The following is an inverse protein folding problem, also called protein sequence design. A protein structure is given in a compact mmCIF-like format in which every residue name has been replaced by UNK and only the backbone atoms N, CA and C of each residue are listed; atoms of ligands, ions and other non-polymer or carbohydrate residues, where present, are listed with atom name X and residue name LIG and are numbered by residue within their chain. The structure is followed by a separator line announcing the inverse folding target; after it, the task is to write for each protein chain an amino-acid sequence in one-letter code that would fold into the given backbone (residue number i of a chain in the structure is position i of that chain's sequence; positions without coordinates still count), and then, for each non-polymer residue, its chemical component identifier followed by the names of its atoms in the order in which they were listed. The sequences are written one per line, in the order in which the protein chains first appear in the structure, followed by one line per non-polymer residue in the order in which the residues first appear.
data_IF_016372821798
#
_entry.id   IF_016372821798
#
_cell.length_a   1.000
_cell.length_b   1.000
_cell.length_c   1.000
_cell.angle_alpha   90.00
_cell.angle_beta   90.00
_cell.angle_gamma   90.00
#
_symmetry.space_group_name_H-M   'P 1'
#
loop_
_entity.id
_entity.type
_entity.pdbx_description
1 polymer ?
#
# COMPACT_ATOMS: atom_id res chain seq x y z
N UNK A 1 11.83 -7.37 -3.94
CA UNK A 1 11.64 -7.21 -2.49
C UNK A 1 11.97 -7.99 -1.53
N UNK A 2 11.89 -9.45 -1.55
CA UNK A 2 12.04 -10.04 -0.84
C UNK A 2 13.32 -10.22 0.32
N UNK A 3 14.45 -9.69 -0.62
CA UNK A 3 15.47 -9.33 -0.44
C UNK A 3 15.86 -7.77 1.03
N UNK A 4 14.85 -7.06 0.72
CA UNK A 4 14.95 -5.98 1.27
C UNK A 4 14.20 -6.44 2.69
N UNK A 5 13.26 -6.97 2.53
CA UNK A 5 12.53 -7.66 4.07
C UNK A 5 12.94 -8.86 4.85
N UNK A 6 14.24 -9.24 4.08
CA UNK A 6 14.86 -10.32 4.47
C UNK A 6 15.88 -9.10 6.12
N UNK A 7 16.18 -7.86 5.01
CA UNK A 7 17.50 -7.01 5.70
C UNK A 7 16.90 -6.85 6.56
N UNK A 8 15.54 -5.67 6.55
CA UNK A 8 14.51 -5.61 7.48
C UNK A 8 14.50 -6.03 8.93
N UNK A 9 14.17 -7.45 8.32
CA UNK A 9 14.01 -8.72 9.53
C UNK A 9 15.06 -8.86 10.50
N UNK A 10 16.21 -8.87 9.04
CA UNK A 10 17.89 -9.55 10.38
C UNK A 10 17.71 -8.16 11.17
N UNK A 11 18.11 -6.63 11.03
CA UNK A 11 17.81 -5.41 11.12
C UNK A 11 17.12 -5.11 12.66
N UNK A 12 16.02 -5.19 12.63
CA UNK A 12 14.62 -5.52 13.57
C UNK A 12 14.55 -5.76 14.71
N UNK A 13 15.18 -4.91 16.17
CA UNK A 13 14.70 -5.76 17.30
C UNK A 13 13.87 -6.74 17.87
N UNK A 14 13.57 -7.83 18.17
CA UNK A 14 12.86 -8.65 18.86
C UNK A 14 11.38 -8.02 18.92
N UNK A 15 10.58 -8.37 18.92
CA UNK A 15 9.13 -7.46 18.46
C UNK A 15 8.89 -6.15 18.06
N UNK A 16 9.97 -5.76 17.23
CA UNK A 16 10.03 -4.13 15.96
C UNK A 16 9.15 -4.57 15.13
N UNK A 17 8.20 -3.61 14.79
CA UNK A 17 7.18 -3.57 13.69
C UNK A 17 8.01 -3.22 12.04
N UNK A 18 7.07 -3.44 11.24
CA UNK A 18 7.58 -3.15 9.90
C UNK A 18 5.90 -2.92 9.75
N UNK A 19 5.41 -1.54 8.84
CA UNK A 19 4.61 -1.19 8.14
C UNK A 19 4.84 -1.18 6.52
N UNK A 20 4.36 -1.95 6.33
CA UNK A 20 4.07 -2.09 4.60
C UNK A 20 2.80 -1.37 4.32
N UNK A 21 3.16 -0.58 3.36
CA UNK A 21 1.79 0.51 2.81
C UNK A 21 2.00 0.61 1.48
N UNK A 22 1.37 0.35 0.74
CA UNK A 22 0.99 -0.01 -0.91
C UNK A 22 0.09 0.32 -1.24
N UNK A 23 0.06 1.59 -2.62
CA UNK A 23 -1.25 1.91 -3.05
C UNK A 23 -1.50 0.54 -3.97
N UNK A 24 -2.61 0.31 -4.24
CA UNK A 24 -3.27 -0.59 -5.07
C UNK A 24 -4.06 -0.16 -5.82
N UNK A 25 -3.84 0.00 -7.32
CA UNK A 25 -4.47 0.52 -8.37
C UNK A 25 -5.20 -0.63 -9.19
N UNK A 26 -6.37 -0.36 -9.88
CA UNK A 26 -6.56 1.01 -10.64
C UNK A 26 -6.90 1.90 -9.45
N UNK A 27 -6.93 3.33 -10.28
CA UNK A 27 -7.56 4.55 -9.31
C UNK A 27 -9.23 4.39 -9.76
N UNK A 28 -9.62 4.66 -8.43
CA UNK A 28 -11.16 5.12 -8.67
C UNK A 28 -11.72 6.16 -9.87
N UNK A 29 -12.47 5.96 -10.86
CA UNK A 29 -12.71 7.45 -11.64
C UNK A 29 -12.54 9.10 -11.10
N UNK A 30 -11.95 9.40 -11.69
CA UNK A 30 -11.96 11.00 -11.23
C UNK A 30 -13.27 11.70 -11.17
N UNK A 31 -13.43 12.66 -10.06
CA UNK A 31 -14.61 13.28 -9.06
C UNK A 31 -14.58 14.79 -9.72
N UNK A 32 -15.82 15.33 -9.59
CA UNK A 32 -15.50 17.03 -8.89
C UNK A 32 -16.21 16.50 -7.91
N UNK A 33 -15.76 17.48 -6.95
CA UNK A 33 -16.32 17.55 -5.58
C UNK A 33 -16.74 18.89 -5.73
N UNK A 34 -18.04 19.59 -5.33
CA UNK A 34 -18.65 20.94 -4.60
C UNK A 34 -19.42 21.04 -3.58
N UNK A 35 -19.47 21.28 -2.61
CA UNK A 35 -19.98 21.57 -1.28
C UNK A 35 -20.76 20.31 -0.88
N UNK A 36 -19.46 19.19 -0.52
CA UNK A 36 -19.95 17.58 -0.46
C UNK A 36 -19.99 16.72 -1.30
N UNK A 37 -20.81 17.07 -2.34
CA UNK A 37 -21.48 16.42 -3.45
C UNK A 37 -20.43 16.06 -4.65
N UNK A 38 -20.01 15.09 -5.05
CA UNK A 38 -18.99 14.22 -5.72
C UNK A 38 -20.21 13.67 -7.18
N UNK A 39 -19.26 14.28 -8.21
CA UNK A 39 -19.65 13.68 -9.62
C UNK A 39 -18.40 13.36 -10.50
N UNK A 40 -18.48 11.89 -10.97
CA UNK A 40 -17.85 11.60 -11.73
C UNK A 40 -17.58 12.04 -13.11
N UNK A 41 -16.48 12.69 -13.67
CA UNK A 41 -15.82 13.06 -14.94
C UNK A 41 -15.68 11.93 -15.88
N UNK A 42 -14.62 10.82 -15.45
CA UNK A 42 -13.67 9.93 -16.26
C UNK A 42 -13.06 9.13 -15.59
N UNK A 43 -12.48 8.77 -16.25
CA UNK A 43 -10.78 7.63 -15.66
C UNK A 43 -9.86 7.92 -16.16
N UNK A 44 -8.97 7.51 -15.27
CA UNK A 44 -7.54 7.33 -16.39
C UNK A 44 -7.17 6.68 -16.98
N UNK A 45 -6.70 6.75 -17.99
CA UNK A 45 -5.30 5.48 -18.49
C UNK A 45 -4.65 5.06 -18.05
N UNK A 46 -5.01 3.90 -17.80
CA UNK A 46 -4.30 2.78 -16.63
C UNK A 46 -3.53 1.40 -16.97
N UNK A 47 -3.46 1.76 -18.81
CA UNK A 47 -3.56 0.16 -19.46
C UNK A 47 -2.42 -0.46 -19.05
N UNK A 48 -1.24 0.10 -18.23
CA UNK A 48 0.25 -0.51 -18.40
C UNK A 48 0.41 -1.24 -16.90
N UNK A 49 -0.48 -0.96 -15.93
CA UNK A 49 -0.90 -0.99 -14.58
C UNK A 49 -0.73 -2.88 -14.58
N UNK A 50 -0.11 -3.90 -13.82
CA UNK A 50 -0.47 -5.02 -13.19
C UNK A 50 -1.26 -4.73 -11.85
N UNK A 51 -2.83 -5.24 -11.89
CA UNK A 51 -3.87 -4.98 -10.58
C UNK A 51 -3.11 -5.90 -9.43
N UNK A 52 -2.28 -5.35 -8.78
CA UNK A 52 -1.90 -6.09 -7.31
C UNK A 52 -0.50 -6.60 -6.95
N UNK A 53 0.01 -5.72 -7.56
CA UNK A 53 1.54 -6.17 -7.44
C UNK A 53 2.18 -7.43 -6.72
N UNK A 54 1.71 -8.53 -7.68
CA UNK A 54 1.53 -10.03 -7.19
C UNK A 54 3.09 -10.29 -6.80
N UNK A 55 4.38 -9.72 -7.41
CA UNK A 55 5.60 -10.07 -6.98
C UNK A 55 5.49 -9.17 -5.35
N UNK A 56 4.94 -8.19 -5.14
CA UNK A 56 5.13 -7.49 -3.85
C UNK A 56 4.03 -8.89 -2.47
N UNK A 57 2.90 -9.46 -3.35
CA UNK A 57 2.16 -10.01 -2.19
C UNK A 57 2.77 -11.58 -2.58
N UNK A 58 3.65 -12.09 -3.47
CA UNK A 58 4.55 -12.93 -3.08
C UNK A 58 5.65 -12.94 -2.21
N UNK A 59 6.41 -12.17 -2.54
CA UNK A 59 7.31 -12.00 -2.16
C UNK A 59 7.02 -11.66 -0.35
N UNK A 60 5.90 -11.13 0.18
CA UNK A 60 5.45 -10.74 1.81
C UNK A 60 5.21 -12.27 1.92
N UNK A 61 4.46 -13.19 1.46
CA UNK A 61 3.49 -14.33 1.78
C UNK A 61 5.01 -15.51 2.09
N UNK A 62 6.17 -14.92 1.06
CA UNK A 62 7.44 -15.89 1.64
C UNK A 62 8.50 -16.12 2.78
N UNK A 63 8.11 -14.16 3.10
CA UNK A 63 8.61 -13.70 4.70
C UNK A 63 8.20 -14.63 5.34
N UNK A 64 6.77 -14.25 5.34
CA UNK A 64 5.86 -15.06 6.33
C UNK A 64 5.51 -16.22 6.47
N UNK A 65 5.90 -17.57 5.33
CA UNK A 65 6.46 -18.92 5.33
C UNK A 65 7.37 -18.92 6.21
N UNK A 66 8.31 -18.59 5.98
CA UNK A 66 10.08 -18.77 6.50
C UNK A 66 10.09 -18.26 8.04
N UNK A 67 9.28 -17.76 8.73
CA UNK A 67 8.64 -16.96 10.11
C UNK A 67 9.55 -16.19 10.25
N UNK A 68 10.30 -15.27 9.61
CA UNK A 68 11.02 -14.07 9.65
C UNK A 68 10.21 -13.12 10.62
N UNK A 69 9.23 -12.91 9.63
CA UNK A 69 7.91 -11.80 10.52
C UNK A 69 6.82 -12.36 10.27
N UNK A 70 5.95 -12.45 11.14
CA UNK A 70 4.88 -12.40 11.75
C UNK A 70 3.58 -11.33 11.17
N UNK A 71 2.56 -11.75 10.77
CA UNK A 71 1.49 -10.87 9.98
C UNK A 71 0.37 -10.34 11.32
N UNK A 72 0.67 -9.13 11.81
CA UNK A 72 -0.15 -8.70 12.88
C UNK A 72 -1.52 -8.24 12.92
N UNK A 73 -1.89 -7.63 11.73
CA UNK A 73 -2.69 -6.49 10.81
C UNK A 73 -2.31 -6.66 9.68
N UNK A 74 -3.95 -6.78 8.92
CA UNK A 74 -4.07 -6.80 7.57
C UNK A 74 -5.05 -5.54 7.53
N UNK A 75 -5.46 -4.87 6.45
CA UNK A 75 -6.25 -3.95 6.08
C UNK A 75 -6.34 -3.33 4.99
N UNK A 76 -7.21 -1.97 4.32
CA UNK A 76 -7.14 -1.30 3.32
C UNK A 76 -8.19 -0.32 3.87
N UNK A 77 -7.88 0.53 3.04
CA UNK A 77 -8.77 1.85 3.19
C UNK A 77 -8.58 2.66 1.50
N UNK A 78 -9.45 3.24 1.24
CA UNK A 78 -9.28 4.69 0.49
C UNK A 78 -8.39 5.74 0.27
N UNK A 79 -7.53 6.23 -0.10
CA UNK A 79 -7.05 7.28 0.23
C UNK A 79 -7.37 8.33 -0.76
N UNK A 80 -8.00 9.64 -0.10
CA UNK A 80 -8.46 10.54 -1.19
C UNK A 80 -7.62 11.68 -1.88
N UNK A 81 -6.87 12.45 -2.72
CA UNK A 81 -6.41 13.42 -2.85
C UNK A 81 -7.09 14.22 -3.58
N UNK A 82 -6.95 15.86 -3.48
CA UNK A 82 -7.33 16.96 -4.17
C UNK A 82 -6.60 17.66 -4.86
N UNK A 83 -7.22 18.35 -5.56
CA UNK A 83 -6.58 19.01 -6.41
C UNK A 83 -7.87 20.46 -7.08
N UNK A 84 -7.55 21.92 -6.66
CA UNK A 84 -7.96 22.93 -7.33
C UNK A 84 -7.72 23.16 -8.66
N UNK A 85 -6.80 22.60 -9.52
CA UNK A 85 -6.26 22.50 -10.76
C UNK A 85 -6.07 21.25 -11.56
N UNK A 86 -6.18 21.40 -13.16
CA UNK A 86 -5.57 20.52 -14.13
C UNK A 86 -3.91 20.01 -13.63
N UNK A 87 -3.26 21.81 -13.23
CA UNK A 87 -2.06 21.73 -13.94
C UNK A 87 -1.13 20.57 -12.28
N UNK A 88 -2.06 21.24 -11.45
CA UNK A 88 -1.53 20.40 -9.89
C UNK A 88 -1.46 18.96 -10.14
N UNK A 89 -2.94 18.31 -10.69
CA UNK A 89 -3.45 16.83 -11.05
C UNK A 89 -2.03 16.13 -11.87
N UNK A 90 -1.82 17.35 -12.71
CA UNK A 90 -0.98 16.61 -14.07
C UNK A 90 0.77 16.38 -13.74
N UNK A 91 1.12 17.58 -12.49
CA UNK A 91 2.34 17.34 -11.99
C UNK A 91 2.38 16.22 -10.71
N UNK A 92 1.11 15.59 -9.86
CA UNK A 92 1.10 14.32 -9.25
C UNK A 92 1.33 13.57 -10.23
N UNK A 93 0.32 13.46 -11.69
CA UNK A 93 0.52 12.19 -12.44
C UNK A 93 1.88 11.92 -13.14
N UNK A 94 3.20 12.77 -13.08
CA UNK A 94 4.34 12.95 -13.48
C UNK A 94 4.88 11.95 -12.84
N UNK A 95 4.72 11.59 -11.58
CA UNK A 95 5.57 10.41 -10.65
C UNK A 95 4.77 9.11 -10.78
N UNK A 96 3.81 9.20 -12.02
CA UNK A 96 2.94 8.10 -11.79
C UNK A 96 2.70 7.48 -13.28
N UNK A 97 3.47 8.14 -14.39
CA UNK A 97 3.63 8.21 -15.82
C UNK A 97 3.67 7.12 -16.19
N UNK A 98 4.17 5.74 -15.74
CA UNK A 98 4.67 4.51 -16.27
C UNK A 98 3.07 3.69 -15.81
N UNK A 99 1.98 3.80 -14.74
CA UNK A 99 1.24 3.53 -14.15
C UNK A 99 0.00 4.02 -14.63
N UNK A 100 -0.35 5.26 -14.65
CA UNK A 100 -1.55 6.54 -14.97
C UNK A 100 -1.15 7.55 -16.21
N UNK A 101 -2.43 8.07 -16.35
CA UNK A 101 -2.00 9.14 -17.95
C UNK A 101 -3.38 9.82 -17.69
N UNK A 102 -3.51 10.66 -17.50
CA UNK A 102 -4.40 11.97 -17.69
C UNK A 102 -4.91 11.73 -19.15
N UNK A 103 -5.80 11.32 -19.91
CA UNK A 103 -6.50 11.48 -21.36
C UNK A 103 -6.31 13.11 -21.20
N UNK A 104 -6.19 13.56 -22.37
CA UNK A 104 -6.83 15.05 -23.19
C UNK A 104 -7.83 14.92 -22.66
N UNK A 105 -9.01 14.43 -23.09
CA UNK A 105 -10.34 14.35 -23.19
C UNK A 105 -10.72 14.85 -21.75
N UNK A 106 -10.32 14.15 -20.95
CA UNK A 106 -10.50 14.01 -19.45
C UNK A 106 -10.44 15.32 -18.86
N UNK A 107 -8.80 15.39 -18.62
CA UNK A 107 -8.31 16.81 -18.33
C UNK A 107 -9.04 18.20 -19.18
N UNK A 108 -9.63 18.22 -20.08
CA UNK A 108 -10.74 18.98 -20.79
C UNK A 108 -11.91 19.45 -19.96
N UNK A 109 -12.50 18.09 -20.06
CA UNK A 109 -13.78 17.85 -19.11
C UNK A 109 -13.70 18.75 -17.67
N UNK A 110 -12.44 18.36 -17.20
CA UNK A 110 -12.63 18.58 -15.71
C UNK A 110 -12.09 19.99 -15.63
N UNK A 111 -11.04 20.30 -16.28
CA UNK A 111 -11.24 22.04 -16.55
C UNK A 111 -12.42 23.35 -16.35
N UNK A 112 -13.15 22.43 -17.65
CA UNK A 112 -13.99 22.76 -17.77
C UNK A 112 -15.37 22.76 -16.44
N UNK A 113 -15.14 22.21 -16.22
CA UNK A 113 -15.84 21.22 -14.85
C UNK A 113 -15.14 22.51 -13.61
N UNK A 114 -14.50 22.33 -13.37
CA UNK A 114 -13.94 23.21 -12.01
C UNK A 114 -13.97 24.64 -12.20
N UNK A 115 -14.26 25.06 -13.49
CA UNK A 115 -14.11 27.08 -14.03
C UNK A 115 -15.78 26.74 -14.13
N UNK A 116 -16.37 26.05 -14.18
CA UNK A 116 -18.07 25.94 -14.20
C UNK A 116 -18.55 25.88 -12.72
N UNK A 117 -17.92 25.38 -11.88
CA UNK A 117 -18.38 25.39 -10.52
C UNK A 117 -17.73 26.48 -9.79
N UNK A 118 -16.57 26.72 -10.12
CA UNK A 118 -16.46 28.26 -9.34
C UNK A 118 -15.43 27.40 -8.26
N UNK A 119 -14.97 28.57 -7.13
CA UNK A 119 -13.69 28.43 -6.22
C UNK A 119 -13.75 27.21 -5.16
N UNK A 120 -14.78 26.92 -5.23
CA UNK A 120 -15.20 25.60 -4.15
C UNK A 120 -14.87 24.52 -4.56
N UNK A 121 -14.81 24.33 -6.03
CA UNK A 121 -15.16 22.90 -6.64
C UNK A 121 -13.50 22.46 -6.71
N UNK A 122 -13.44 21.20 -6.08
CA UNK A 122 -11.83 20.15 -6.29
C UNK A 122 -11.92 19.30 -6.97
N UNK A 123 -11.09 18.63 -7.59
CA UNK A 123 -10.74 17.50 -8.04
C UNK A 123 -10.62 16.17 -7.30
N UNK A 124 -11.15 15.52 -7.15
CA UNK A 124 -10.62 14.12 -6.40
C UNK A 124 -10.76 12.95 -7.05
N UNK A 125 -9.51 11.95 -6.59
CA UNK A 125 -8.66 11.08 -6.87
C UNK A 125 -8.49 10.69 -5.46
N UNK A 126 -9.77 9.22 -5.67
CA UNK A 126 -9.07 8.21 -4.98
C UNK A 126 -8.47 6.62 -5.46
N UNK A 127 -7.05 6.63 -4.24
CA UNK A 127 -6.66 5.29 -4.64
C UNK A 127 -6.85 4.25 -3.20
N UNK A 128 -6.67 3.08 -3.84
CA UNK A 128 -6.92 1.87 -2.74
C UNK A 128 -5.68 1.92 -1.84
N UNK A 129 -5.62 1.96 -1.08
CA UNK A 129 -4.33 1.46 -0.26
C UNK A 129 -4.07 0.21 0.98
N UNK A 130 -3.08 -0.47 0.61
CA UNK A 130 -3.25 -2.08 1.41
C UNK A 130 -2.13 -1.48 2.27
N UNK A 131 -2.77 -1.73 3.55
CA UNK A 131 -1.33 -1.52 5.19
C UNK A 131 -1.53 -2.65 5.93
N UNK A 132 -0.20 -2.97 5.75
CA UNK A 132 0.13 -4.25 6.49
C UNK A 132 0.90 -3.87 7.99
N UNK A 133 0.78 -4.50 9.01
CA UNK A 133 1.52 -4.81 10.26
C UNK A 133 1.70 -5.93 10.46
N UNK A 134 3.69 -5.59 9.88
CA UNK A 134 4.55 -7.44 10.24
C UNK A 134 5.18 -7.11 11.96
N UNK A 135 5.18 -8.02 12.42
CA UNK A 135 6.53 -8.23 13.85
C UNK A 135 7.33 -8.65 13.66
N UNK A 136 8.51 -8.50 13.85
CA UNK A 136 9.53 -9.50 14.70
C UNK A 136 8.98 -10.65 15.46
N UNK A 137 9.40 -11.74 15.34
CA UNK A 137 9.00 -12.57 16.38
C UNK A 137 9.94 -12.44 17.67
N UNK A 138 9.43 -12.41 18.60
CA UNK A 138 10.90 -13.08 20.12
C UNK A 138 11.07 -14.07 19.35
N UNK A 139 12.79 -14.27 19.48
CA UNK A 139 13.38 -15.39 19.50
C UNK A 139 12.87 -15.92 20.70
N UNK A 140 11.96 -17.59 20.59
CA UNK A 140 11.56 -17.97 21.74
C UNK A 140 13.23 -18.68 22.12
N UNK A 141 13.92 -18.63 23.22
CA UNK A 141 14.84 -18.99 24.36
C UNK A 141 14.25 -20.72 23.90
N UNK A 142 15.42 -21.59 22.80
CA UNK A 142 15.21 -22.93 22.87
C UNK A 142 15.43 -23.16 24.64
N UNK A 143 14.47 -23.28 25.14
CA UNK A 143 14.73 -24.08 26.95
C UNK A 143 15.18 -25.61 26.07
N UNK A 144 16.85 -25.49 26.27
CA UNK A 144 17.38 -27.02 26.52
C UNK A 144 16.75 -27.81 27.81
N UNK A 145 15.62 -28.76 27.65
CA UNK A 145 15.17 -29.26 28.63
C UNK A 145 17.20 -30.52 29.08
N UNK A 146 18.10 -29.75 29.63
CA UNK A 146 19.18 -30.40 30.19
C UNK A 146 18.41 -31.96 31.00
N UNK A 147 17.36 -33.04 30.39
CA UNK A 147 17.65 -34.19 30.82
C UNK A 147 19.03 -34.81 31.31
N UNK A 148 19.33 -34.35 32.61
CA UNK A 148 20.15 -34.77 33.92
C UNK A 148 19.55 -35.61 34.99
N UNK A 149 19.14 -36.58 34.60
CA UNK A 149 19.03 -37.87 35.46
C UNK A 149 19.12 -38.96 34.53
N UNK A 150 20.09 -39.91 34.98
CA UNK A 150 20.59 -40.14 36.73
C UNK A 150 20.19 -41.58 36.73
N UNK A 151 21.87 -42.22 36.35
CA UNK A 151 22.34 -43.72 36.56
C UNK A 151 22.25 -43.67 38.30
N UNK A 152 21.02 -44.65 38.09
CA UNK A 152 20.96 -45.50 39.25
C UNK A 152 21.10 -47.12 39.03
N UNK A 153 22.38 -47.21 39.51
CA UNK A 153 22.74 -48.90 39.67
C UNK A 153 22.01 -49.37 40.64
N UNK A 154 21.22 -50.72 40.29
CA UNK A 154 20.88 -51.51 41.59
C UNK A 154 21.41 -52.53 41.00
N UNK A 155 22.42 -53.13 42.03
CA UNK A 155 22.86 -54.56 42.46
C UNK A 155 22.13 -55.58 41.86
#
# INVERSE_FOLDING_TARGET
MVHALEEIARTLVPGGLVLDIRPYLPFRPLELVVDGEARVLGRLDEAAFDPGDPAADGALGEILARGLLTLDYAGAFYSSSYWDSIAELRDYLRDWSDVARLPRSLADVARRSLRAAGPQAWLRLQTYVVVNRLRKPHRRRRLRRLAVSGRLAKT
#
